data_IF_304509464172
#
_entry.id   IF_304509464172
#
_cell.length_a   1.000
_cell.length_b   1.000
_cell.length_c   1.000
_cell.angle_alpha   90.00
_cell.angle_beta   90.00
_cell.angle_gamma   90.00
#
_symmetry.space_group_name_H-M   'P 1'
#
loop_
_entity.id
_entity.type
_entity.pdbx_description
1 polymer ?
#
# COMPACT_ATOMS: atom_id res chain seq x y z
N UNK A 1 -40.64 11.05 38.69
CA UNK A 1 -40.31 10.62 38.15
C UNK A 1 -39.47 11.51 37.09
N UNK A 2 -37.96 11.85 37.02
CA UNK A 2 -37.51 12.75 36.38
C UNK A 2 -37.00 12.70 35.09
N UNK A 3 -38.26 13.20 33.96
CA UNK A 3 -37.92 13.52 32.88
C UNK A 3 -36.47 13.72 32.30
N UNK A 4 -35.78 12.98 32.14
CA UNK A 4 -33.98 13.77 31.18
C UNK A 4 -34.35 14.65 30.17
N UNK A 5 -34.22 15.66 29.94
CA UNK A 5 -34.43 16.40 28.80
C UNK A 5 -33.93 15.74 27.63
N UNK A 6 -34.90 15.92 26.64
CA UNK A 6 -34.10 15.29 25.18
C UNK A 6 -32.84 15.98 24.78
N UNK A 7 -31.37 15.24 24.87
CA UNK A 7 -30.22 15.84 24.36
C UNK A 7 -30.32 16.29 23.22
N UNK A 8 -30.07 17.05 23.31
CA UNK A 8 -29.93 18.14 21.85
C UNK A 8 -29.10 17.58 20.90
N UNK A 9 -29.25 16.63 20.13
CA UNK A 9 -28.27 16.01 18.91
C UNK A 9 -27.86 17.47 17.99
N UNK A 10 -26.64 18.02 18.28
CA UNK A 10 -25.75 18.84 17.24
C UNK A 10 -25.39 18.46 16.02
N UNK A 11 -26.28 18.33 15.03
CA UNK A 11 -25.58 17.98 13.60
C UNK A 11 -24.51 17.83 13.00
N UNK A 12 -23.34 18.92 13.75
CA UNK A 12 -22.14 18.95 13.63
C UNK A 12 -21.10 18.39 14.22
N UNK A 13 -20.45 17.69 13.37
CA UNK A 13 -19.87 16.52 13.69
C UNK A 13 -18.42 17.50 14.73
N UNK A 14 -17.97 17.39 15.82
CA UNK A 14 -16.77 18.14 16.87
C UNK A 14 -15.23 18.34 15.78
N UNK A 15 -14.67 19.07 15.24
CA UNK A 15 -13.81 19.27 14.95
C UNK A 15 -12.65 18.12 15.18
N UNK A 16 -11.99 17.77 16.24
CA UNK A 16 -11.14 16.87 17.02
C UNK A 16 -11.84 15.54 16.12
N UNK A 17 -12.90 14.88 16.24
CA UNK A 17 -13.58 13.78 15.98
C UNK A 17 -13.17 14.44 14.29
N UNK A 18 -13.65 14.70 13.57
CA UNK A 18 -13.43 14.70 12.20
C UNK A 18 -12.03 15.10 12.00
N UNK A 19 -11.17 15.62 12.63
CA UNK A 19 -9.54 15.50 12.44
C UNK A 19 -8.90 13.87 12.58
N UNK A 20 -9.19 13.55 13.67
CA UNK A 20 -9.18 11.92 14.04
C UNK A 20 -9.27 10.79 12.92
N UNK A 21 -10.80 11.08 12.13
CA UNK A 21 -11.02 10.43 11.24
C UNK A 21 -10.10 10.46 10.13
N UNK A 22 -9.89 11.87 9.44
CA UNK A 22 -9.03 11.80 8.57
C UNK A 22 -7.90 11.30 8.91
N UNK A 23 -7.22 11.37 10.24
CA UNK A 23 -5.47 10.91 10.14
C UNK A 23 -5.76 9.01 10.23
N UNK A 24 -7.06 8.69 10.76
CA UNK A 24 -6.95 7.55 11.15
C UNK A 24 -7.28 6.98 9.77
N UNK A 25 -7.86 7.71 8.86
CA UNK A 25 -7.94 6.80 7.54
C UNK A 25 -6.75 7.29 6.25
N UNK A 26 -5.70 8.33 6.82
CA UNK A 26 -5.08 8.64 5.75
C UNK A 26 -5.45 8.94 4.64
N UNK A 27 -6.25 10.13 5.09
CA UNK A 27 -7.09 10.81 4.10
C UNK A 27 -7.50 10.14 2.83
N UNK A 28 -7.62 9.04 3.08
CA UNK A 28 -7.94 8.17 2.32
C UNK A 28 -9.46 7.59 2.10
N UNK A 29 -10.69 7.28 1.19
CA UNK A 29 -11.66 6.25 1.40
C UNK A 29 -11.61 4.81 2.24
N UNK A 30 -12.21 4.79 3.04
CA UNK A 30 -12.59 3.51 3.68
C UNK A 30 -13.18 2.47 3.23
N UNK A 31 -13.98 2.14 2.11
CA UNK A 31 -14.96 1.66 1.28
C UNK A 31 -13.55 0.58 0.94
N UNK A 32 -13.82 -0.57 1.51
CA UNK A 32 -13.34 -1.35 1.09
C UNK A 32 -12.88 -1.77 -0.60
N UNK A 33 -11.28 -2.17 -1.07
CA UNK A 33 -10.90 -1.77 -2.11
C UNK A 33 -10.56 -0.91 -2.93
N UNK A 34 -11.29 0.34 -2.03
CA UNK A 34 -11.35 2.24 -3.23
C UNK A 34 -9.98 2.67 -3.03
N UNK A 35 -9.81 3.11 -1.68
CA UNK A 35 -8.46 3.59 -1.17
C UNK A 35 -8.34 5.28 -1.69
N UNK A 36 -8.79 5.58 -2.68
CA UNK A 36 -9.20 7.36 -2.89
C UNK A 36 -8.43 8.03 -1.68
N UNK A 37 -7.39 8.61 -2.51
CA UNK A 37 -6.57 10.03 -2.06
C UNK A 37 -7.64 10.82 -1.88
N UNK A 38 -8.69 11.96 -0.82
CA UNK A 38 -9.67 12.21 -0.89
C UNK A 38 -8.94 14.04 -0.88
N UNK A 39 -7.67 14.04 -0.58
CA UNK A 39 -7.86 15.86 -0.01
C UNK A 39 -6.45 16.18 -1.45
N UNK A 40 -6.85 15.46 -2.77
CA UNK A 40 -6.17 16.08 -3.58
C UNK A 40 -7.11 15.53 -5.11
N UNK A 41 -7.59 16.85 -6.54
CA UNK A 41 -8.51 16.58 -7.09
C UNK A 41 -7.59 15.56 -8.33
N UNK A 42 -7.99 14.33 -8.53
CA UNK A 42 -7.10 13.20 -9.29
C UNK A 42 -6.44 13.88 -10.57
N UNK A 43 -7.08 14.71 -11.26
CA UNK A 43 -6.61 15.34 -12.74
C UNK A 43 -6.40 16.44 -12.82
N UNK A 44 -6.23 17.17 -11.82
CA UNK A 44 -5.51 18.75 -11.75
C UNK A 44 -4.93 19.13 -10.64
N UNK A 45 -4.74 17.90 -9.59
CA UNK A 45 -3.57 17.82 -8.29
C UNK A 45 -3.96 19.51 -7.75
N UNK A 46 -5.00 19.78 -7.87
CA UNK A 46 -5.06 20.91 -6.68
C UNK A 46 -5.80 20.36 -5.31
N UNK A 47 -5.22 21.14 -4.55
CA UNK A 47 -5.58 20.57 -3.13
C UNK A 47 -7.10 20.76 -2.73
N UNK A 48 -7.86 19.77 -2.66
CA UNK A 48 -9.07 19.98 -2.12
C UNK A 48 -9.99 18.74 -1.16
N UNK A 49 -10.80 18.92 -0.31
CA UNK A 49 -11.49 18.05 0.27
C UNK A 49 -12.36 17.87 -0.59
N UNK A 50 -12.53 16.46 -0.98
CA UNK A 50 -13.00 15.48 -1.47
C UNK A 50 -14.00 14.27 -0.44
N UNK A 51 -13.21 14.16 1.08
CA UNK A 51 -13.97 14.09 1.78
C UNK A 51 -15.28 13.80 3.05
N UNK A 52 -15.94 12.78 2.53
CA UNK A 52 -17.20 13.17 3.89
C UNK A 52 -17.26 12.53 4.78
N UNK A 53 -17.43 12.58 6.17
CA UNK A 53 -17.60 12.03 7.28
C UNK A 53 -18.79 11.23 7.55
N UNK A 54 -19.02 10.23 6.49
CA UNK A 54 -20.28 9.19 6.13
C UNK A 54 -20.92 8.65 7.72
N UNK A 55 -22.17 8.77 8.49
CA UNK A 55 -22.42 7.60 9.37
C UNK A 55 -22.70 5.98 8.88
N UNK A 56 -22.18 5.49 9.94
CA UNK A 56 -22.08 4.13 10.10
C UNK A 56 -23.53 3.90 10.52
N UNK A 57 -24.10 3.74 11.66
CA UNK A 57 -25.73 3.81 11.62
C UNK A 57 -25.93 5.77 11.53
N UNK A 58 -27.13 5.66 10.60
CA UNK A 58 -27.35 7.11 10.29
C UNK A 58 -27.87 8.50 11.82
N UNK A 59 -27.41 9.57 11.25
CA UNK A 59 -28.00 10.61 12.47
C UNK A 59 -29.25 11.01 13.05
N UNK A 60 -30.14 10.38 12.05
CA UNK A 60 -31.91 10.40 12.40
C UNK A 60 -32.05 8.94 12.04
N UNK A 61 -32.87 8.67 13.33
CA UNK A 61 -33.06 7.29 13.21
C UNK A 61 -33.58 6.65 12.31
N UNK A 62 -34.95 7.38 10.98
CA UNK A 62 -35.28 7.25 10.14
C UNK A 62 -34.53 7.14 8.72
N UNK A 63 -33.50 7.51 8.93
CA UNK A 63 -32.28 7.18 8.04
C UNK A 63 -31.49 5.77 7.64
N UNK A 64 -30.62 5.86 6.58
CA UNK A 64 -30.26 4.43 6.48
C UNK A 64 -29.45 3.44 7.87
N UNK A 65 -29.48 2.25 7.64
CA UNK A 65 -29.51 1.77 8.90
C UNK A 65 -29.58 2.51 10.44
N UNK A 66 -30.84 3.42 10.16
CA UNK A 66 -30.53 4.35 11.35
C UNK A 66 -31.56 3.70 12.72
N UNK A 67 -32.44 2.81 12.10
CA UNK A 67 -33.44 1.46 13.62
C UNK A 67 -32.17 0.15 13.44
N UNK A 68 -31.21 0.10 14.48
CA UNK A 68 -30.69 -0.67 15.06
C UNK A 68 -30.81 -0.63 16.70
N UNK A 69 -30.56 -1.74 17.18
CA UNK A 69 -30.24 -2.28 18.29
C UNK A 69 -28.68 -1.56 18.82
N UNK A 70 -27.64 -1.21 17.52
CA UNK A 70 -26.37 -0.92 17.77
C UNK A 70 -26.21 0.72 17.84
N UNK A 71 -27.28 1.17 18.01
CA UNK A 71 -27.33 2.87 17.83
C UNK A 71 -26.39 2.90 19.07
N UNK A 72 -25.03 4.35 18.67
CA UNK A 72 -24.48 4.57 19.66
C UNK A 72 -25.46 5.91 20.44
N UNK A 73 -25.14 6.09 21.73
CA UNK A 73 -25.29 7.11 22.68
C UNK A 73 -24.95 8.64 21.87
N UNK A 74 -23.33 8.55 21.60
CA UNK A 74 -22.85 9.80 20.78
C UNK A 74 -22.97 8.96 19.50
N UNK A 75 -24.12 9.58 18.51
CA UNK A 75 -23.22 9.68 16.79
C UNK A 75 -22.87 9.49 16.29
N UNK A 76 -22.03 10.75 16.74
CA UNK A 76 -20.40 11.23 16.59
C UNK A 76 -19.44 10.53 17.21
N UNK A 77 -19.87 9.60 17.69
CA UNK A 77 -18.54 8.76 18.34
C UNK A 77 -17.44 8.38 17.09
N UNK A 78 -16.45 7.95 17.01
CA UNK A 78 -15.58 8.29 15.59
C UNK A 78 -15.51 6.88 15.12
N UNK A 79 -16.28 5.82 16.21
CA UNK A 79 -16.54 4.44 15.55
C UNK A 79 -17.85 4.10 14.52
N UNK A 80 -18.28 5.55 14.78
CA UNK A 80 -19.83 4.99 14.18
C UNK A 80 -19.74 6.35 13.05
N UNK A 81 -18.47 6.66 12.46
CA UNK A 81 -17.98 7.78 11.06
C UNK A 81 -16.88 6.94 10.19
N UNK A 82 -17.10 7.02 9.26
CA UNK A 82 -16.08 6.82 8.01
C UNK A 82 -15.99 7.89 7.38
N UNK A 83 -14.92 7.56 7.14
CA UNK A 83 -14.24 9.29 5.49
C UNK A 83 -14.51 8.48 4.47
N UNK A 84 -15.39 8.79 3.48
CA UNK A 84 -15.50 8.22 2.14
C UNK A 84 -15.73 9.43 1.44
N UNK A 85 -15.39 8.98 -0.05
CA UNK A 85 -15.59 10.00 -1.24
C UNK A 85 -17.22 9.75 -1.33
N UNK A 86 -17.68 11.22 -1.92
CA UNK A 86 -19.64 11.33 -2.09
C UNK A 86 -20.02 9.86 -2.62
N UNK A 87 -19.12 9.32 -3.94
CA UNK A 87 -19.86 8.40 -4.73
C UNK A 87 -20.02 6.74 -3.92
N UNK A 88 -18.88 6.61 -3.10
CA UNK A 88 -19.03 5.66 -1.85
C UNK A 88 -20.02 5.87 -1.48
N UNK A 89 -20.03 7.13 -0.06
CA UNK A 89 -21.19 7.50 0.54
C UNK A 89 -22.32 7.15 0.12
N UNK A 90 -22.96 7.77 -1.18
CA UNK A 90 -23.99 7.55 -1.67
C UNK A 90 -24.69 6.19 -1.91
N UNK A 91 -23.33 5.50 -2.25
CA UNK A 91 -23.74 3.58 -2.53
C UNK A 91 -24.04 3.05 -1.32
N UNK A 92 -23.35 3.54 -0.24
CA UNK A 92 -23.57 2.61 0.71
C UNK A 92 -25.16 2.94 1.66
N UNK A 93 -25.14 4.54 1.13
CA UNK A 93 -26.77 4.86 1.80
C UNK A 93 -28.08 4.23 1.08
N UNK A 94 -27.68 4.26 -0.25
CA UNK A 94 -28.47 3.85 -1.41
C UNK A 94 -28.66 2.10 -1.07
N UNK A 95 -27.94 1.34 -0.56
CA UNK A 95 -27.99 -0.13 -0.45
C UNK A 95 -27.97 -0.17 1.42
N UNK A 96 -28.18 -0.21 2.25
CA UNK A 96 -28.21 -0.20 3.18
C UNK A 96 -28.51 -1.66 4.00
N UNK A 97 -29.01 -1.90 3.20
CA UNK A 97 -29.49 -3.87 3.57
C UNK A 97 -28.11 -4.77 2.67
N UNK A 98 -27.16 -4.09 1.73
CA UNK A 98 -26.14 -4.83 1.03
C UNK A 98 -24.87 -4.27 2.14
N UNK A 99 -25.38 -2.86 2.54
CA UNK A 99 -23.71 -1.90 3.32
C UNK A 99 -24.66 -2.26 4.75
N UNK A 100 -24.71 -3.10 5.59
CA UNK A 100 -24.93 -3.43 7.04
C UNK A 100 -24.04 -3.05 7.79
N UNK A 101 -24.27 -2.33 8.98
CA UNK A 101 -23.57 -1.95 10.36
C UNK A 101 -21.79 -3.12 10.26
N UNK A 102 -22.12 -4.04 10.33
CA UNK A 102 -21.20 -5.32 10.33
C UNK A 102 -20.63 -5.05 9.48
N UNK A 103 -20.76 -4.73 8.03
CA UNK A 103 -19.80 -4.69 6.88
C UNK A 103 -18.81 -3.59 7.01
N UNK A 104 -19.71 -2.20 7.78
CA UNK A 104 -19.41 -1.17 7.08
C UNK A 104 -18.27 -1.17 8.44
N UNK A 105 -18.20 -1.45 9.53
CA UNK A 105 -17.37 -1.55 10.37
C UNK A 105 -15.99 -2.46 10.71
N UNK A 106 -15.96 -3.71 9.56
CA UNK A 106 -15.25 -4.22 9.16
C UNK A 106 -14.28 -3.34 7.98
N UNK A 107 -15.06 -3.03 6.84
CA UNK A 107 -14.57 -1.99 5.82
C UNK A 107 -13.38 -0.81 7.01
N UNK A 108 -13.90 0.00 7.75
CA UNK A 108 -13.41 0.87 8.63
C UNK A 108 -12.39 0.55 9.24
N UNK A 109 -12.04 -0.85 10.22
CA UNK A 109 -11.62 -1.33 10.90
C UNK A 109 -9.96 -2.21 9.94
N UNK A 110 -10.55 -2.48 8.61
CA UNK A 110 -9.75 -3.36 8.14
C UNK A 110 -8.75 -1.94 7.35
N UNK A 111 -9.20 -0.81 7.20
CA UNK A 111 -8.25 0.64 6.35
C UNK A 111 -7.80 0.81 7.86
N UNK A 112 -8.04 1.04 8.74
CA UNK A 112 -7.64 2.07 9.90
C UNK A 112 -6.49 1.17 10.13
N UNK A 113 -6.53 -0.58 10.61
CA UNK A 113 -5.49 -0.89 11.08
C UNK A 113 -4.38 -1.36 9.67
N UNK A 114 -4.49 -1.05 8.50
CA UNK A 114 -3.59 -0.92 7.63
C UNK A 114 -3.30 0.29 7.55
N UNK A 115 -3.62 1.53 7.92
CA UNK A 115 -3.19 2.88 7.68
C UNK A 115 -2.04 2.65 8.90
N UNK A 116 -2.70 2.36 9.83
CA UNK A 116 -1.83 2.42 11.73
C UNK A 116 -0.43 1.53 11.18
N UNK A 117 -0.47 0.31 11.02
CA UNK A 117 0.75 -1.11 10.47
C UNK A 117 1.96 -0.12 9.84
N UNK A 118 1.21 0.44 8.15
CA UNK A 118 1.82 0.96 7.57
C UNK A 118 2.91 2.28 7.92
N UNK A 119 2.07 3.13 8.84
CA UNK A 119 2.50 4.17 8.97
C UNK A 119 3.56 4.35 10.27
N UNK A 120 3.20 3.09 10.72
CA UNK A 120 3.94 2.70 12.18
C UNK A 120 5.37 2.09 11.66
N UNK A 121 5.77 1.54 10.66
CA UNK A 121 6.63 0.72 10.18
C UNK A 121 8.08 1.24 10.40
N UNK A 122 9.00 1.21 11.42
CA UNK A 122 10.18 1.64 11.39
C UNK A 122 11.11 2.05 9.91
N UNK A 123 12.17 3.24 9.51
CA UNK A 123 12.55 3.53 9.09
C UNK A 123 13.76 2.52 8.80
N UNK A 124 14.04 1.31 9.88
CA UNK A 124 15.29 0.75 9.71
C UNK A 124 14.66 -0.43 8.83
N UNK A 125 13.07 -0.40 8.83
CA UNK A 125 12.44 -1.67 7.44
C UNK A 125 12.40 -1.11 6.37
N UNK A 126 13.08 0.25 5.71
CA UNK A 126 13.12 0.54 4.09
C UNK A 126 14.00 -0.62 3.55
N UNK A 127 13.95 -1.02 2.29
CA UNK A 127 15.19 -1.78 1.56
C UNK A 127 14.87 -1.49 0.06
N UNK A 128 16.05 -1.59 -0.50
CA UNK A 128 16.15 -0.80 -1.65
C UNK A 128 16.06 -2.95 -2.32
N UNK A 129 15.20 -2.13 -3.26
CA UNK A 129 14.90 -3.42 -4.55
C UNK A 129 15.34 -3.69 -5.79
N UNK A 130 16.43 -4.62 -5.70
CA UNK A 130 17.20 -5.07 -6.90
C UNK A 130 16.37 -6.35 -7.28
N UNK A 131 16.28 -5.70 -8.88
CA UNK A 131 15.61 -7.20 -9.80
C UNK A 131 16.46 -7.61 -10.87
N UNK A 132 17.25 -8.47 -10.87
CA UNK A 132 18.19 -8.91 -12.09
C UNK A 132 16.71 -9.81 -12.95
N UNK A 133 16.32 -9.12 -14.03
CA UNK A 133 15.30 -9.69 -15.43
C UNK A 133 15.87 -10.38 -16.64
N UNK A 134 15.83 -11.91 -17.12
CA UNK A 134 16.63 -12.17 -18.34
C UNK A 134 15.77 -13.53 -18.77
N UNK A 135 15.77 -13.80 -19.72
CA UNK A 135 15.02 -14.74 -20.41
C UNK A 135 15.29 -16.15 -19.92
N UNK A 136 14.58 -16.82 -19.63
CA UNK A 136 14.48 -18.13 -19.19
C UNK A 136 13.89 -18.61 -20.34
N UNK A 137 14.30 -20.24 -20.64
CA UNK A 137 13.21 -20.37 -21.73
C UNK A 137 12.56 -19.45 -23.29
N UNK A 138 13.89 -18.47 -23.64
CA UNK A 138 13.61 -17.01 -24.48
C UNK A 138 12.42 -16.37 -24.08
N UNK A 139 11.46 -16.84 -22.90
CA UNK A 139 10.72 -15.61 -22.16
C UNK A 139 11.30 -14.54 -21.36
N UNK A 140 10.88 -13.86 -21.24
CA UNK A 140 11.13 -12.58 -20.15
C UNK A 140 10.03 -12.81 -19.56
N UNK A 141 10.47 -13.02 -17.75
CA UNK A 141 9.77 -13.21 -16.53
C UNK A 141 9.54 -11.68 -15.76
N UNK A 142 8.79 -11.36 -16.04
CA UNK A 142 8.42 -10.45 -15.12
C UNK A 142 7.87 -9.79 -14.09
N UNK A 143 7.83 -9.61 -12.52
CA UNK A 143 7.76 -9.79 -11.41
C UNK A 143 6.64 -8.08 -11.55
N UNK A 144 5.60 -8.57 -11.57
CA UNK A 144 4.64 -7.14 -11.12
C UNK A 144 4.87 -6.36 -9.33
N UNK A 145 5.08 -5.28 -9.53
CA UNK A 145 5.95 -4.31 -8.46
C UNK A 145 4.75 -4.78 -7.56
N UNK A 146 3.06 -4.86 -7.40
CA UNK A 146 2.18 -5.19 -6.56
C UNK A 146 2.88 -6.58 -5.66
N UNK A 147 3.40 -7.96 -5.96
CA UNK A 147 3.61 -8.75 -5.61
C UNK A 147 5.72 -8.52 -4.88
N UNK A 148 6.26 -7.72 -5.73
CA UNK A 148 7.48 -7.32 -5.07
C UNK A 148 7.12 -6.66 -3.34
N UNK A 149 5.98 -5.48 -4.00
CA UNK A 149 5.86 -5.10 -2.47
C UNK A 149 5.02 -5.80 -1.35
N UNK A 150 4.49 -6.84 -1.65
CA UNK A 150 3.57 -7.62 -0.89
C UNK A 150 4.43 -9.02 -0.14
N UNK A 151 5.52 -9.16 -1.10
CA UNK A 151 6.80 -10.14 -0.44
C UNK A 151 7.27 -9.37 0.57
N UNK A 152 8.24 -8.73 0.30
CA UNK A 152 8.77 -8.28 1.19
C UNK A 152 8.15 -7.41 2.48
N UNK A 153 7.16 -7.34 2.47
CA UNK A 153 6.82 -7.03 3.74
C UNK A 153 7.16 -8.38 5.19
N UNK A 154 7.76 -7.55 6.17
CA UNK A 154 7.41 -5.92 6.56
C UNK A 154 8.10 -4.90 5.85
N UNK A 155 9.11 -5.43 5.75
CA UNK A 155 10.05 -4.05 4.71
C UNK A 155 9.36 -3.38 4.03
N UNK A 156 9.79 -2.39 3.75
CA UNK A 156 8.96 -1.57 2.89
C UNK A 156 9.78 -0.87 1.90
N UNK A 157 9.63 -0.87 0.50
CA UNK A 157 10.44 -0.16 -0.74
C UNK A 157 11.09 1.18 -0.27
N UNK A 158 12.34 1.53 -1.17
CA UNK A 158 13.06 2.53 -0.51
C UNK A 158 12.75 3.83 -1.63
N UNK A 159 12.02 2.96 -3.05
CA UNK A 159 11.31 3.91 -3.69
C UNK A 159 10.46 3.45 -4.44
N UNK A 160 9.56 3.95 -5.59
CA UNK A 160 8.67 3.27 -6.43
C UNK A 160 9.54 2.60 -7.69
N UNK A 161 10.20 2.75 -8.10
CA UNK A 161 10.83 2.16 -8.94
C UNK A 161 11.80 0.95 -8.83
N UNK A 162 12.35 0.58 -8.16
CA UNK A 162 13.36 -0.14 -7.45
C UNK A 162 14.53 0.03 -8.17
N UNK A 163 15.67 -0.80 -8.21
CA UNK A 163 17.12 -1.04 -9.03
C UNK A 163 16.99 -2.29 -10.11
N UNK A 164 16.73 -2.01 -11.18
CA UNK A 164 16.90 -3.17 -12.23
C UNK A 164 17.86 -3.46 -13.11
N UNK A 165 18.77 -4.72 -13.29
CA UNK A 165 19.24 -5.18 -13.76
C UNK A 165 18.68 -5.66 -14.80
N UNK A 166 18.95 -5.13 -16.10
CA UNK A 166 17.99 -6.03 -17.40
C UNK A 166 18.82 -6.77 -18.41
N UNK A 167 18.48 -7.83 -18.41
CA UNK A 167 19.38 -8.57 -19.44
C UNK A 167 18.24 -9.32 -20.40
N UNK A 168 17.10 -8.55 -20.89
CA UNK A 168 16.13 -9.15 -21.23
C UNK A 168 16.56 -9.08 -22.44
N UNK A 169 17.18 -7.83 -23.15
CA UNK A 169 17.39 -7.35 -24.31
C UNK A 169 19.10 -7.97 -24.98
N UNK A 170 19.54 -8.57 -24.24
CA UNK A 170 21.01 -9.75 -24.89
C UNK A 170 20.42 -11.01 -25.73
N UNK A 171 20.64 -10.90 -26.82
CA UNK A 171 20.65 -12.27 -27.51
C UNK A 171 21.87 -13.58 -27.39
N UNK A 172 21.06 -14.85 -27.52
CA UNK A 172 21.72 -15.43 -27.57
C UNK A 172 22.02 -16.40 -25.91
N UNK A 173 22.75 -17.88 -26.11
CA UNK A 173 22.85 -18.14 -24.92
C UNK A 173 24.88 -18.97 -24.71
N UNK A 174 25.24 -18.30 -25.68
CA UNK A 174 26.55 -18.57 -25.76
C UNK A 174 27.78 -17.55 -24.70
N UNK A 175 28.92 -18.08 -25.24
CA UNK A 175 29.59 -17.25 -24.68
C UNK A 175 29.89 -15.82 -24.87
N UNK A 176 29.48 -15.25 -25.59
CA UNK A 176 29.26 -13.84 -25.51
C UNK A 176 28.15 -13.15 -25.18
N UNK A 177 26.90 -13.75 -25.03
CA UNK A 177 25.97 -13.84 -24.03
C UNK A 177 26.35 -13.52 -22.53
N UNK A 178 27.06 -14.78 -22.23
CA UNK A 178 27.74 -14.73 -20.51
C UNK A 178 28.11 -13.39 -20.50
N UNK A 179 29.31 -12.99 -21.38
CA UNK A 179 30.54 -12.27 -21.39
C UNK A 179 29.15 -10.42 -20.93
N UNK A 180 28.61 -10.56 -21.92
CA UNK A 180 27.99 -9.01 -21.79
C UNK A 180 26.93 -8.89 -20.91
N UNK A 181 26.28 -9.99 -20.35
CA UNK A 181 25.56 -10.32 -19.35
C UNK A 181 26.71 -10.03 -17.90
N UNK A 182 27.51 -10.89 -18.00
CA UNK A 182 28.80 -10.35 -16.45
C UNK A 182 28.79 -8.83 -16.53
N UNK A 183 29.03 -8.61 -17.56
CA UNK A 183 29.58 -6.65 -17.60
C UNK A 183 28.77 -5.76 -17.68
N UNK A 184 27.14 -6.14 -17.46
CA UNK A 184 26.19 -5.19 -17.44
C UNK A 184 25.82 -5.21 -15.76
N UNK A 185 25.92 -6.54 -15.43
CA UNK A 185 25.52 -6.71 -14.04
C UNK A 185 27.07 -5.80 -13.01
N UNK A 186 27.64 -6.42 -13.46
CA UNK A 186 28.91 -5.50 -13.19
C UNK A 186 28.86 -3.86 -12.96
N UNK A 187 28.28 -3.51 -14.25
CA UNK A 187 28.31 -1.86 -14.51
C UNK A 187 27.44 -1.49 -13.44
N UNK A 188 26.21 -2.25 -13.57
CA UNK A 188 24.65 -2.19 -12.60
C UNK A 188 24.79 -2.37 -10.94
N UNK A 189 25.81 -2.76 -10.58
CA UNK A 189 26.41 -3.26 -8.66
C UNK A 189 27.20 -1.89 -8.83
N UNK A 190 28.21 -1.79 -9.59
CA UNK A 190 29.23 -0.49 -9.24
C UNK A 190 28.37 0.84 -9.04
N UNK A 191 26.99 1.20 -10.23
CA UNK A 191 26.12 2.30 -10.05
C UNK A 191 25.13 2.22 -8.76
N UNK A 192 25.07 0.85 -8.00
CA UNK A 192 24.40 1.10 -7.14
C UNK A 192 24.85 1.18 -5.61
N UNK A 193 26.31 0.73 -5.63
CA UNK A 193 27.22 0.80 -4.91
C UNK A 193 28.43 2.36 -4.93
N UNK A 194 27.89 3.11 -6.13
CA UNK A 194 28.48 4.38 -5.82
C UNK A 194 28.23 5.53 -5.24
N UNK A 195 28.96 6.04 -4.27
CA UNK A 195 28.78 7.05 -3.42
C UNK A 195 28.34 8.27 -3.95
N UNK A 196 28.04 8.01 -5.52
CA UNK A 196 26.73 8.96 -5.76
C UNK A 196 25.23 8.73 -6.21
N UNK A 197 24.48 7.64 -5.94
CA UNK A 197 23.43 6.88 -4.96
C UNK A 197 23.65 7.31 -3.24
N UNK A 198 22.93 7.81 -2.64
CA UNK A 198 22.81 7.62 -1.77
C UNK A 198 22.41 6.81 -0.76
N UNK A 199 23.67 5.84 -0.59
CA UNK A 199 24.20 5.01 -0.33
C UNK A 199 23.76 5.15 1.43
N UNK A 200 23.69 5.80 2.17
CA UNK A 200 23.59 5.98 3.35
C UNK A 200 22.26 5.33 3.73
N UNK A 201 21.36 5.48 2.69
CA UNK A 201 19.80 5.58 2.45
C UNK A 201 19.73 3.77 2.17
N UNK A 202 20.49 3.01 1.60
CA UNK A 202 20.48 1.47 1.52
C UNK A 202 20.78 0.83 2.51
N UNK A 203 20.02 0.95 3.46
CA UNK A 203 21.05 -0.26 4.78
C UNK A 203 20.53 -1.67 4.36
N UNK A 204 19.47 -1.80 3.59
CA UNK A 204 18.96 -3.39 3.45
C UNK A 204 18.69 -3.28 1.62
N UNK A 205 19.12 -4.89 1.01
CA UNK A 205 18.54 -4.87 -0.25
C UNK A 205 17.80 -6.01 -0.17
N UNK A 206 16.49 -6.12 -1.02
CA UNK A 206 15.64 -7.46 -1.19
C UNK A 206 15.99 -7.48 -2.86
N UNK A 207 16.36 -8.77 -3.01
CA UNK A 207 16.98 -9.43 -4.07
C UNK A 207 15.62 -10.28 -5.14
N UNK A 208 14.89 -9.90 -5.63
CA UNK A 208 14.58 -10.44 -7.04
C UNK A 208 15.31 -11.23 -8.22
N UNK A 209 15.94 -11.94 -7.97
CA UNK A 209 16.70 -12.12 -9.56
C UNK A 209 16.31 -13.58 -10.03
N UNK A 210 15.67 -13.30 -11.24
CA UNK A 210 15.42 -14.52 -12.49
C UNK A 210 16.32 -14.47 -13.76
N UNK A 211 16.89 -15.87 -14.13
CA UNK A 211 17.64 -16.12 -15.39
C UNK A 211 18.83 -17.17 -14.77
N UNK A 212 19.75 -17.62 -15.98
CA UNK A 212 20.14 -18.44 -16.17
C UNK A 212 21.40 -18.80 -14.83
N UNK A 213 21.70 -20.08 -14.23
CA UNK A 213 22.48 -19.97 -13.28
C UNK A 213 23.78 -19.79 -13.59
N UNK A 214 24.66 -19.46 -14.65
CA UNK A 214 25.70 -18.80 -14.40
C UNK A 214 25.68 -17.10 -14.10
N UNK A 215 24.46 -16.60 -14.53
CA UNK A 215 24.34 -15.25 -14.61
C UNK A 215 23.88 -14.69 -12.70
N UNK A 216 23.32 -15.63 -12.86
CA UNK A 216 22.83 -15.36 -10.97
C UNK A 216 24.18 -15.98 -9.70
N UNK A 217 24.92 -17.06 -10.59
CA UNK A 217 26.11 -17.00 -9.56
C UNK A 217 27.03 -15.94 -9.71
N UNK A 218 27.57 -15.40 -10.88
CA UNK A 218 28.17 -13.86 -11.35
C UNK A 218 27.57 -13.26 -10.03
N UNK A 219 26.03 -12.43 -10.01
CA UNK A 219 25.55 -11.84 -9.66
C UNK A 219 25.67 -11.54 -8.09
N UNK A 220 26.04 -13.00 -7.06
CA UNK A 220 25.92 -13.54 -6.23
C UNK A 220 27.57 -12.93 -5.97
N UNK A 221 28.49 -13.16 -6.88
CA UNK A 221 29.51 -13.31 -6.06
C UNK A 221 30.15 -11.72 -6.58
N UNK A 222 29.18 -10.85 -6.70
CA UNK A 222 29.52 -9.26 -6.88
C UNK A 222 28.49 -8.67 -6.03
N UNK A 223 28.23 -9.13 -5.36
CA UNK A 223 27.11 -8.48 -4.38
C UNK A 223 28.08 -8.33 -2.95
N UNK A 224 28.19 -7.09 -2.66
CA UNK A 224 28.41 -6.90 -1.24
C UNK A 224 28.04 -7.36 -0.03
N UNK A 225 29.08 -7.71 0.96
CA UNK A 225 29.01 -8.05 2.18
C UNK A 225 28.44 -7.34 3.44
N UNK A 226 28.33 -6.08 2.87
CA UNK A 226 28.24 -4.45 3.79
C UNK A 226 27.08 -4.46 4.12
N UNK A 227 26.14 -5.15 2.95
CA UNK A 227 24.47 -4.47 2.98
C UNK A 227 23.93 -5.80 3.65
N UNK A 228 22.98 -6.06 4.12
CA UNK A 228 22.09 -7.56 4.30
C UNK A 228 21.30 -7.45 2.86
N UNK A 229 21.23 -8.08 2.85
CA UNK A 229 20.19 -9.07 1.34
C UNK A 229 19.65 -10.14 2.02
N UNK A 230 18.15 -9.94 1.91
CA UNK A 230 17.18 -10.76 1.34
C UNK A 230 16.63 -11.05 0.23
N UNK A 231 17.14 -12.64 0.18
CA UNK A 231 16.98 -13.39 -1.19
C UNK A 231 15.11 -13.88 -1.55
N UNK A 232 14.70 -13.75 -2.56
CA UNK A 232 13.23 -13.93 -2.68
C UNK A 232 12.91 -14.98 -4.33
N UNK A 233 12.37 -15.71 -3.96
CA UNK A 233 12.20 -16.82 -5.18
C UNK A 233 10.77 -16.82 -5.42
N UNK A 234 10.87 -17.04 -6.92
CA UNK A 234 8.89 -17.32 -6.62
C UNK A 234 8.81 -18.69 -7.09
N UNK A 235 7.65 -19.22 -6.11
CA UNK A 235 7.25 -20.31 -6.13
C UNK A 235 6.39 -20.60 -7.14
N UNK A 236 5.99 -21.62 -7.92
CA UNK A 236 5.22 -21.55 -8.86
C UNK A 236 3.48 -21.95 -9.08
N UNK A 237 3.74 -22.13 -7.78
CA UNK A 237 1.96 -22.31 -7.01
C UNK A 237 1.46 -21.40 -6.17
N UNK A 238 2.04 -20.05 -6.15
CA UNK A 238 1.89 -18.82 -5.94
C UNK A 238 0.89 -18.26 -6.93
N UNK A 239 -0.44 -18.76 -6.86
CA UNK A 239 -1.58 -18.05 -8.04
C UNK A 239 -1.60 -15.96 -7.46
#
# INVERSE_FOLDING_TARGET
>A
VNKLSPIKRVRKIPELTRLTLFVRAGGRCEFDGHNKYLLEHPLTLTEINLGEAAHIVAFKEGGPRGETDQRPIDIHNIDNLMLLCLDCHKLIDDHPDQYTVAVLKEYKKKHEDRIHYITGLSKDLKTTIVQLKAKVNDQAVDIPVAHVIEAVAPRYPSDTHGFVIDLTGIQGNDDSYYKTAMQTIKTRLDSLYSPSMDVDQTRHISLFAMGPIPTLAYLGSRMSNKIPVDFYQRHRDSK
#
